data_IF_038379525402
#
_entry.id   IF_038379525402
#
_cell.length_a   1.000
_cell.length_b   1.000
_cell.length_c   1.000
_cell.angle_alpha   90.00
_cell.angle_beta   90.00
_cell.angle_gamma   90.00
#
_symmetry.space_group_name_H-M   'P 1'
#
loop_
_entity.id
_entity.type
_entity.pdbx_description
1 polymer ?
#
# COMPACT_ATOMS: atom_id res chain seq x y z
N UNK A 1 -50.53 8.68 10.18
CA UNK A 1 -49.68 9.72 11.18
C UNK A 1 -48.47 9.17 10.80
N UNK A 2 -47.34 9.64 9.94
CA UNK A 2 -46.42 9.35 9.90
C UNK A 2 -45.33 9.47 11.20
N UNK A 3 -44.50 8.74 11.60
CA UNK A 3 -43.18 9.64 11.51
C UNK A 3 -42.27 8.25 11.76
N UNK A 4 -41.62 8.56 10.60
CA UNK A 4 -40.60 7.56 9.99
C UNK A 4 -39.30 7.52 11.07
N UNK A 5 -38.56 6.42 11.26
CA UNK A 5 -37.22 6.38 11.82
C UNK A 5 -35.80 6.07 10.54
N UNK A 6 -35.34 6.72 10.68
CA UNK A 6 -34.02 6.88 9.19
C UNK A 6 -33.40 5.50 8.96
N UNK A 7 -33.11 5.32 7.94
CA UNK A 7 -32.52 4.37 7.08
C UNK A 7 -31.17 4.27 7.57
N UNK A 8 -31.00 3.03 7.60
CA UNK A 8 -29.38 2.59 7.75
C UNK A 8 -28.24 3.63 6.81
N UNK A 9 -27.25 3.97 7.56
CA UNK A 9 -25.85 4.02 7.24
C UNK A 9 -25.20 2.89 6.65
N UNK A 10 -25.63 2.38 5.52
CA UNK A 10 -25.04 1.41 4.35
C UNK A 10 -23.65 2.14 3.80
N UNK A 11 -22.71 2.76 4.29
CA UNK A 11 -21.80 3.30 3.07
C UNK A 11 -21.61 2.64 1.76
N UNK A 12 -22.83 2.78 1.03
CA UNK A 12 -22.06 2.38 -0.67
C UNK A 12 -20.71 2.63 -1.05
N UNK A 13 -20.09 1.84 -1.06
CA UNK A 13 -18.40 1.95 -1.12
C UNK A 13 -18.38 1.30 -2.85
N UNK A 14 -19.37 1.34 -3.90
CA UNK A 14 -19.09 1.65 -5.22
C UNK A 14 -18.57 3.37 -5.38
N UNK A 15 -17.59 3.11 -5.47
CA UNK A 15 -16.47 4.33 -5.69
C UNK A 15 -16.50 3.96 -7.17
N UNK A 16 -17.29 5.02 -7.88
CA UNK A 16 -17.53 5.63 -9.32
C UNK A 16 -15.41 5.71 -9.32
N UNK A 17 -14.87 5.45 -10.77
CA UNK A 17 -13.66 5.56 -10.68
C UNK A 17 -13.28 7.25 -10.47
N UNK A 18 -12.11 7.58 -9.61
CA UNK A 18 -12.00 8.95 -9.56
C UNK A 18 -11.37 9.29 -10.52
N UNK A 19 -12.19 10.51 -11.74
CA UNK A 19 -12.07 11.01 -12.22
C UNK A 19 -10.72 12.21 -12.14
N UNK A 20 -9.91 12.57 -13.44
CA UNK A 20 -9.12 13.39 -13.15
C UNK A 20 -9.70 14.74 -12.25
N UNK A 21 -10.46 15.12 -12.35
CA UNK A 21 -10.48 16.33 -11.90
C UNK A 21 -11.55 16.46 -10.40
N UNK A 22 -11.58 15.10 -9.30
CA UNK A 22 -11.73 14.81 -8.14
C UNK A 22 -10.45 14.43 -7.51
N UNK A 23 -10.22 14.09 -6.04
CA UNK A 23 -8.93 13.62 -5.63
C UNK A 23 -7.56 13.79 -5.72
N UNK A 24 -7.00 13.18 -5.55
CA UNK A 24 -5.11 12.90 -5.44
C UNK A 24 -4.96 13.46 -6.83
N UNK A 25 -5.20 13.06 -8.44
CA UNK A 25 -4.84 13.45 -9.45
C UNK A 25 -5.32 15.23 -9.45
N UNK A 26 -5.98 15.83 -8.97
CA UNK A 26 -6.09 17.03 -9.35
C UNK A 26 -5.07 17.75 -8.16
N UNK A 27 -4.70 17.53 -6.78
CA UNK A 27 -3.56 18.04 -6.25
C UNK A 27 -2.50 18.18 -7.05
N UNK A 28 -1.67 17.21 -7.87
CA UNK A 28 -1.06 17.30 -8.57
C UNK A 28 -0.97 18.19 -9.72
N UNK A 29 -2.53 17.79 -10.30
CA UNK A 29 -2.18 18.83 -11.94
C UNK A 29 -2.83 20.11 -11.54
N UNK A 30 -3.19 20.58 -10.49
CA UNK A 30 -3.80 22.07 -10.12
C UNK A 30 -2.54 23.02 -10.20
N UNK A 31 -1.28 22.75 -9.23
CA UNK A 31 -0.08 23.21 -9.15
C UNK A 31 0.15 23.28 -10.54
N UNK A 32 0.40 22.05 -11.43
CA UNK A 32 0.81 22.28 -12.91
C UNK A 32 -0.06 23.20 -13.37
N UNK A 33 -1.19 23.58 -13.39
CA UNK A 33 -1.98 24.45 -14.70
C UNK A 33 -2.21 25.54 -13.76
N UNK A 34 -2.34 25.68 -12.21
CA UNK A 34 -2.24 27.02 -12.09
C UNK A 34 -0.50 27.62 -12.10
N UNK A 35 0.47 27.01 -12.51
CA UNK A 35 1.98 27.87 -13.06
C UNK A 35 1.99 27.77 -14.47
N UNK A 36 1.08 27.29 -15.36
CA UNK A 36 0.61 27.17 -16.79
C UNK A 36 0.01 28.30 -16.61
N UNK A 37 -1.18 28.84 -15.44
CA UNK A 37 -2.00 29.78 -16.03
C UNK A 37 -1.11 31.26 -15.63
N UNK A 38 -0.39 31.20 -14.55
CA UNK A 38 0.55 32.47 -13.83
C UNK A 38 1.20 32.48 -14.64
N UNK A 39 2.28 31.57 -15.40
CA UNK A 39 3.00 32.03 -16.32
C UNK A 39 2.65 32.50 -17.84
N UNK A 40 1.39 32.25 -18.41
CA UNK A 40 0.57 32.28 -19.30
C UNK A 40 0.44 34.12 -19.04
N UNK A 41 -0.09 34.26 -18.03
CA UNK A 41 -0.72 35.64 -17.20
C UNK A 41 0.92 36.68 -17.13
N UNK A 42 1.66 36.44 -16.87
CA UNK A 42 3.33 37.02 -16.15
C UNK A 42 3.65 37.17 -17.62
N UNK A 43 3.95 36.61 -18.66
CA UNK A 43 5.05 36.64 -20.02
C UNK A 43 4.08 37.74 -21.04
N UNK A 44 3.40 38.64 -20.32
CA UNK A 44 2.96 39.74 -21.41
C UNK A 44 2.68 39.01 -22.60
N UNK A 45 1.84 38.24 -23.07
CA UNK A 45 1.14 37.72 -24.31
C UNK A 45 -0.30 38.73 -24.45
N UNK A 46 -0.14 40.12 -24.44
CA UNK A 46 -1.31 40.95 -24.87
C UNK A 46 -1.87 40.36 -26.56
N UNK A 47 -2.94 39.52 -25.47
CA UNK A 47 -3.92 38.75 -26.60
C UNK A 47 -4.58 37.64 -26.32
N UNK A 48 -4.54 37.04 -25.00
CA UNK A 48 -5.49 36.39 -24.98
C UNK A 48 -6.29 35.96 -23.47
N UNK A 49 -7.32 35.81 -23.43
CA UNK A 49 -8.36 35.86 -22.38
C UNK A 49 -8.46 34.36 -22.08
N UNK A 50 -8.69 34.32 -20.40
CA UNK A 50 -8.05 33.06 -19.51
C UNK A 50 -9.96 32.94 -19.06
N UNK A 51 -10.64 32.43 -19.44
CA UNK A 51 -12.11 31.88 -19.27
C UNK A 51 -11.92 30.77 -18.27
N UNK A 52 -12.56 31.00 -16.77
CA UNK A 52 -12.36 30.31 -15.78
C UNK A 52 -13.88 29.58 -16.16
N UNK A 53 -14.46 28.21 -16.40
CA UNK A 53 -15.31 27.95 -16.43
C UNK A 53 -15.75 27.21 -15.66
N UNK A 54 -16.87 27.30 -14.58
CA UNK A 54 -17.43 27.04 -13.69
C UNK A 54 -19.13 26.20 -13.86
N UNK A 55 -19.37 25.12 -14.80
CA UNK A 55 -21.01 25.11 -14.86
C UNK A 55 -21.25 25.95 -16.22
N UNK A 56 -22.86 26.32 -16.35
CA UNK A 56 -23.05 27.30 -17.13
C UNK A 56 -22.90 28.47 -17.18
N UNK A 57 -21.99 29.16 -15.55
CA UNK A 57 -21.98 30.59 -15.72
C UNK A 57 -20.54 31.22 -16.38
N UNK A 58 -20.49 32.52 -17.19
CA UNK A 58 -19.05 33.23 -17.13
C UNK A 58 -19.26 34.48 -16.58
N UNK A 59 -18.15 35.03 -16.14
CA UNK A 59 -18.17 35.78 -15.19
C UNK A 59 -17.37 36.73 -16.06
N UNK A 60 -17.79 37.43 -17.08
CA UNK A 60 -16.79 38.52 -17.67
C UNK A 60 -16.73 39.70 -17.15
N UNK A 61 -15.12 39.88 -17.11
CA UNK A 61 -14.75 41.32 -16.85
C UNK A 61 -14.26 42.20 -17.74
N UNK A 62 -15.43 42.91 -18.54
CA UNK A 62 -15.00 44.10 -19.40
C UNK A 62 -14.68 45.13 -19.44
N UNK A 63 -13.58 45.51 -20.10
CA UNK A 63 -12.76 46.82 -19.75
C UNK A 63 -11.16 46.54 -21.12
N UNK A 64 -11.27 47.84 -21.59
CA UNK A 64 -10.19 47.90 -22.91
C UNK A 64 -9.89 47.09 -24.16
N UNK A 65 -9.47 48.10 -25.02
CA UNK A 65 -9.69 47.78 -26.28
C UNK A 65 -8.39 46.95 -26.93
N UNK A 66 -8.62 46.71 -28.38
CA UNK A 66 -7.64 45.88 -28.62
C UNK A 66 -6.47 47.08 -29.83
N UNK A 67 -5.60 46.57 -29.27
CA UNK A 67 -4.47 46.95 -30.64
C UNK A 67 -4.46 46.12 -31.52
N UNK A 68 -4.27 46.24 -32.70
CA UNK A 68 -4.11 45.34 -33.92
C UNK A 68 -2.63 45.24 -33.72
N UNK A 69 -2.06 43.83 -33.88
CA UNK A 69 -0.79 43.24 -34.11
C UNK A 69 -0.53 43.38 -35.43
N UNK A 70 0.48 44.27 -36.16
CA UNK A 70 0.39 44.15 -37.74
C UNK A 70 1.65 43.04 -37.85
N UNK A 71 0.42 41.80 -37.74
CA UNK A 71 1.46 40.32 -38.34
C UNK A 71 0.32 39.99 -39.42
N UNK A 72 -0.20 40.95 -40.24
CA UNK A 72 -0.44 40.86 -41.32
C UNK A 72 0.08 41.29 -42.97
N UNK A 73 1.38 40.28 -43.19
CA UNK A 73 1.75 40.16 -44.42
C UNK A 73 2.51 39.17 -44.98
N UNK A 74 2.22 38.32 -45.94
CA UNK A 74 2.57 37.04 -46.50
C UNK A 74 2.40 36.16 -46.12
N UNK A 75 0.92 35.52 -46.23
CA UNK A 75 0.88 34.02 -46.41
C UNK A 75 1.80 33.72 -47.85
N UNK A 76 2.49 32.75 -47.27
CA UNK A 76 3.78 32.25 -48.75
C UNK A 76 2.85 31.27 -49.77
N UNK A 77 3.61 31.83 -50.92
CA UNK A 77 2.55 31.19 -52.31
C UNK A 77 2.78 29.92 -51.76
N UNK A 78 3.13 28.98 -51.45
CA UNK A 78 3.23 27.52 -51.26
C UNK A 78 2.16 27.05 -50.65
N UNK A 79 1.26 28.38 -49.12
CA UNK A 79 0.03 27.93 -48.94
C UNK A 79 -0.97 28.23 -49.56
N UNK A 80 -1.03 29.24 -50.55
CA UNK A 80 -2.02 29.89 -51.27
C UNK A 80 -2.50 28.62 -52.11
N UNK A 81 -1.38 27.70 -52.63
CA UNK A 81 -1.19 26.51 -53.90
C UNK A 81 -2.31 25.77 -53.10
N UNK A 82 -1.15 25.08 -52.33
CA UNK A 82 -1.93 24.11 -51.53
C UNK A 82 -3.58 24.46 -51.26
N UNK A 83 -3.96 25.30 -50.58
CA UNK A 83 -5.82 25.76 -50.70
C UNK A 83 -6.67 25.59 -51.55
N UNK A 84 -5.85 26.02 -53.00
CA UNK A 84 -6.80 25.73 -54.41
C UNK A 84 -6.88 24.71 -54.70
N UNK A 85 -5.54 23.55 -54.56
CA UNK A 85 -5.81 22.28 -54.59
C UNK A 85 -6.60 21.37 -53.85
N UNK A 86 -6.84 21.87 -52.70
CA UNK A 86 -7.47 20.98 -51.49
C UNK A 86 -9.12 21.23 -51.60
N UNK A 87 -9.36 22.46 -52.60
CA UNK A 87 -10.80 23.15 -53.14
C UNK A 87 -11.17 21.95 -54.48
N UNK A 88 -10.12 21.94 -54.83
CA UNK A 88 -10.17 21.32 -56.51
C UNK A 88 -10.43 19.76 -56.52
N UNK A 89 -9.94 19.33 -55.32
CA UNK A 89 -9.77 17.50 -54.72
C UNK A 89 -10.39 17.89 -53.57
N UNK A 90 -11.58 18.17 -52.76
CA UNK A 90 -12.46 18.18 -51.87
C UNK A 90 -13.30 17.04 -51.70
N UNK A 91 -12.94 15.78 -52.25
CA UNK A 91 -13.50 14.42 -51.97
C UNK A 91 -12.59 13.70 -51.26
N UNK A 92 -11.26 13.94 -52.03
CA UNK A 92 -10.06 13.05 -51.56
C UNK A 92 -9.25 14.26 -50.52
N UNK A 93 -9.80 15.28 -50.21
CA UNK A 93 -9.45 15.47 -48.49
C UNK A 93 -10.02 15.10 -47.31
N UNK A 94 -11.63 15.28 -48.09
CA UNK A 94 -12.87 15.00 -46.72
C UNK A 94 -12.20 13.24 -46.58
N UNK A 95 -11.89 12.62 -47.94
CA UNK A 95 -11.77 10.81 -47.48
C UNK A 95 -10.57 10.86 -46.55
N UNK A 96 -9.15 11.71 -46.94
CA UNK A 96 -8.10 11.43 -45.74
C UNK A 96 -8.20 11.67 -44.60
N UNK A 97 -9.22 13.20 -44.00
CA UNK A 97 -9.78 13.86 -42.85
C UNK A 97 -10.04 12.42 -42.37
N UNK A 98 -11.33 11.56 -42.89
CA UNK A 98 -12.21 10.24 -42.10
C UNK A 98 -11.44 9.22 -42.26
N UNK A 99 -10.35 8.75 -42.97
CA UNK A 99 -9.24 7.54 -42.53
C UNK A 99 -8.47 7.90 -41.93
N UNK A 100 -7.89 9.27 -41.24
CA UNK A 100 -6.74 9.57 -40.35
C UNK A 100 -7.94 9.72 -39.16
N UNK A 101 -9.05 10.49 -38.60
CA UNK A 101 -9.94 10.27 -38.05
C UNK A 101 -10.34 8.54 -37.49
N UNK A 102 -10.63 7.87 -38.12
CA UNK A 102 -11.23 6.43 -38.32
C UNK A 102 -9.43 5.04 -37.71
N UNK A 103 -8.66 6.00 -37.98
CA UNK A 103 -7.15 5.12 -37.75
C UNK A 103 -6.87 5.87 -36.61
N UNK A 104 -7.22 7.24 -36.24
CA UNK A 104 -7.07 7.55 -35.41
C UNK A 104 -7.53 7.05 -33.35
N UNK A 105 -9.19 6.59 -34.01
CA UNK A 105 -9.76 6.09 -33.21
C UNK A 105 -9.52 4.67 -33.24
N UNK A 106 -8.86 3.73 -34.00
CA UNK A 106 -8.28 2.83 -34.08
C UNK A 106 -7.23 2.52 -33.32
N UNK A 107 -6.37 3.16 -33.18
CA UNK A 107 -5.51 3.24 -32.27
C UNK A 107 -5.43 3.83 -30.75
N UNK A 108 -6.81 4.39 -30.95
CA UNK A 108 -7.65 4.94 -29.16
C UNK A 108 -7.56 3.88 -28.59
N UNK A 109 -8.67 2.56 -29.05
CA UNK A 109 -9.02 1.54 -28.93
C UNK A 109 -7.73 0.66 -28.80
N UNK A 110 -6.86 0.81 -28.92
CA UNK A 110 -5.56 -0.08 -28.26
C UNK A 110 -4.40 0.47 -27.26
N UNK A 111 -5.14 1.87 -26.92
CA UNK A 111 -4.36 2.26 -25.99
C UNK A 111 -4.44 1.62 -24.68
N UNK A 112 -4.05 0.77 -23.53
CA UNK A 112 -3.99 0.75 -22.34
C UNK A 112 -4.40 1.86 -21.53
N UNK A 113 -5.25 1.77 -20.21
CA UNK A 113 -5.46 3.01 -19.12
C UNK A 113 -4.64 2.91 -18.48
N UNK A 114 -3.78 3.72 -17.67
CA UNK A 114 -3.59 3.85 -16.01
C UNK A 114 -3.87 4.57 -15.17
N UNK A 115 -4.35 4.95 -14.08
CA UNK A 115 -4.84 5.60 -13.23
C UNK A 115 -3.79 7.10 -13.24
N UNK A 116 -2.66 6.75 -12.72
CA UNK A 116 -1.24 8.07 -13.23
C UNK A 116 -0.06 7.31 -13.39
N UNK A 117 0.65 7.90 -14.26
CA UNK A 117 1.73 7.57 -14.73
C UNK A 117 2.76 6.95 -13.67
N UNK A 118 3.57 5.87 -13.55
CA UNK A 118 4.16 5.19 -12.52
C UNK A 118 5.65 6.33 -12.56
N UNK A 119 5.37 7.40 -11.30
CA UNK A 119 7.08 8.35 -10.89
C UNK A 119 8.11 7.17 -10.56
N UNK A 120 8.92 7.10 -11.41
CA UNK A 120 10.04 6.39 -10.74
C UNK A 120 10.74 7.52 -9.45
N UNK A 121 10.57 6.81 -8.89
CA UNK A 121 11.37 7.28 -7.19
C UNK A 121 13.12 6.97 -7.22
N UNK A 122 13.64 5.84 -7.91
CA UNK A 122 14.86 5.93 -8.14
C UNK A 122 15.10 3.89 -7.33
N UNK A 123 14.28 4.20 -6.11
CA UNK A 123 14.63 3.25 -4.97
C UNK A 123 13.61 2.01 -5.09
N UNK A 124 13.79 1.24 -4.04
CA UNK A 124 12.66 -0.33 -4.34
C UNK A 124 12.35 -0.21 -3.01
N UNK A 125 10.82 -0.81 -2.49
CA UNK A 125 10.87 -1.23 -1.69
C UNK A 125 10.46 -2.63 -1.58
N UNK A 126 10.95 -3.52 -0.58
CA UNK A 126 10.31 -4.83 -0.87
C UNK A 126 9.42 -5.10 0.08
N UNK A 127 8.12 -5.78 0.14
CA UNK A 127 7.32 -6.15 1.61
C UNK A 127 7.58 -7.58 1.29
N UNK A 128 8.11 -8.39 2.03
CA UNK A 128 8.46 -9.35 2.98
C UNK A 128 7.10 -10.42 3.74
N UNK A 129 6.56 -11.28 2.87
CA UNK A 129 5.10 -11.46 3.59
C UNK A 129 6.02 -12.96 4.30
N UNK A 130 5.66 -13.24 5.91
CA UNK A 130 5.90 -14.82 6.29
C UNK A 130 4.60 -15.59 6.41
N UNK A 131 4.62 -16.71 6.90
CA UNK A 131 3.26 -17.20 7.56
C UNK A 131 3.15 -16.57 8.86
N UNK A 132 1.61 -16.87 9.70
CA UNK A 132 0.87 -15.94 10.65
C UNK A 132 1.80 -16.38 11.67
N UNK A 133 2.23 -17.87 11.83
CA UNK A 133 2.77 -18.61 12.99
C UNK A 133 4.47 -18.43 12.85
N UNK A 134 5.01 -17.61 12.74
CA UNK A 134 6.29 -17.22 11.83
C UNK A 134 7.24 -16.78 13.46
N UNK A 135 7.66 -17.25 14.36
CA UNK A 135 8.69 -16.86 15.63
C UNK A 135 9.54 -15.33 15.30
N UNK A 136 9.78 -14.78 15.94
CA UNK A 136 10.60 -13.38 16.06
C UNK A 136 11.90 -13.83 15.69
N UNK A 137 12.66 -14.90 16.33
CA UNK A 137 13.71 -15.68 15.86
C UNK A 137 13.90 -15.83 14.61
N UNK A 138 12.78 -16.54 13.75
CA UNK A 138 12.80 -16.95 12.81
C UNK A 138 12.71 -15.71 11.47
N UNK A 139 11.69 -14.33 12.11
CA UNK A 139 11.55 -13.27 11.36
C UNK A 139 13.07 -12.47 11.54
N UNK A 140 13.98 -12.36 12.20
CA UNK A 140 15.02 -12.01 12.23
C UNK A 140 16.36 -13.03 11.10
N UNK A 141 16.25 -14.10 11.38
CA UNK A 141 17.02 -14.83 10.81
C UNK A 141 16.89 -14.77 9.70
N UNK A 142 15.48 -15.04 9.01
CA UNK A 142 15.30 -14.70 7.45
C UNK A 142 15.02 -13.36 6.58
N UNK A 143 15.26 -12.36 7.44
CA UNK A 143 15.12 -10.92 6.97
C UNK A 143 16.92 -10.54 7.00
N UNK A 144 17.46 -11.17 8.46
CA UNK A 144 19.23 -11.14 7.61
C UNK A 144 19.69 -11.92 6.68
N UNK A 145 18.66 -13.36 6.45
CA UNK A 145 19.27 -14.26 4.45
C UNK A 145 18.80 -12.69 3.52
N UNK A 146 17.39 -12.08 3.58
CA UNK A 146 17.24 -11.11 2.92
C UNK A 146 17.96 -10.51 2.24
N UNK A 147 18.27 -9.48 3.48
CA UNK A 147 19.75 -8.59 3.67
C UNK A 147 20.39 -8.87 2.65
N UNK A 148 21.41 -10.46 3.18
CA UNK A 148 22.91 -10.84 2.26
C UNK A 148 22.62 -11.24 0.94
N UNK A 149 21.33 -11.86 0.80
CA UNK A 149 20.89 -12.24 -0.92
C UNK A 149 21.14 -10.35 -1.72
N UNK A 150 19.95 -9.89 -1.22
CA UNK A 150 20.01 -8.19 -1.80
C UNK A 150 21.45 -7.42 -1.88
N UNK A 151 22.64 -7.62 -0.31
CA UNK A 151 23.53 -7.46 -0.68
C UNK A 151 25.02 -7.72 -1.71
N UNK A 152 24.31 -9.16 -2.51
CA UNK A 152 25.11 -9.20 -3.67
C UNK A 152 24.71 -8.29 -4.77
N UNK A 153 23.82 -7.32 -4.90
CA UNK A 153 23.50 -6.69 -5.85
C UNK A 153 24.26 -5.03 -5.31
N UNK A 154 25.51 -5.26 -6.61
CA UNK A 154 26.47 -4.18 -6.55
C UNK A 154 25.85 -2.46 -6.83
N UNK A 155 24.33 -2.46 -7.08
CA UNK A 155 23.26 -1.51 -7.30
C UNK A 155 22.90 -1.07 -6.01
N UNK A 156 22.69 -1.88 -5.04
CA UNK A 156 21.86 -1.36 -3.59
C UNK A 156 23.13 -0.56 -2.93
N UNK A 157 23.06 0.50 -2.59
CA UNK A 157 23.61 1.32 -1.70
C UNK A 157 23.94 0.66 -0.17
N UNK A 158 22.03 1.04 0.05
CA UNK A 158 21.66 0.78 1.46
C UNK A 158 20.53 0.24 1.61
N UNK A 159 20.53 -1.11 2.49
CA UNK A 159 19.89 -1.64 2.69
C UNK A 159 19.08 -1.94 4.48
N UNK A 160 17.92 -1.15 4.36
CA UNK A 160 17.03 -1.20 5.65
C UNK A 160 15.94 -2.13 5.72
N UNK A 161 15.86 -2.80 6.61
CA UNK A 161 15.13 -3.83 7.13
C UNK A 161 14.48 -3.66 8.16
N UNK A 162 12.68 -3.04 7.97
CA UNK A 162 11.76 -3.21 8.91
C UNK A 162 11.15 -4.85 9.47
N UNK A 163 10.85 -5.23 10.41
CA UNK A 163 9.69 -6.61 10.45
C UNK A 163 8.79 -6.05 11.95
N UNK A 164 6.98 -6.18 11.43
CA UNK A 164 6.08 -5.85 12.32
C UNK A 164 6.43 -3.96 12.49
N UNK A 165 5.64 -3.97 13.90
CA UNK A 165 5.25 -2.73 14.21
C UNK A 165 6.48 -1.45 14.64
N UNK A 166 6.36 -0.12 14.22
CA UNK A 166 7.25 0.43 15.48
C UNK A 166 6.74 0.95 16.79
N UNK A 167 7.75 0.79 17.64
CA UNK A 167 6.79 1.78 18.92
C UNK A 167 5.89 2.61 18.66
N UNK A 168 6.02 3.77 17.84
CA UNK A 168 5.11 4.39 17.44
C UNK A 168 4.26 4.39 16.62
N UNK A 169 2.84 4.49 17.25
CA UNK A 169 1.96 3.51 15.83
C UNK A 169 1.70 4.49 14.85
N UNK A 170 2.44 4.84 13.92
CA UNK A 170 2.24 5.26 12.61
C UNK A 170 1.51 3.99 11.57
N UNK A 171 2.30 3.00 11.83
CA UNK A 171 2.21 1.51 11.25
C UNK A 171 1.80 0.70 11.96
N UNK A 172 0.99 0.03 11.47
CA UNK A 172 0.38 -1.37 12.57
C UNK A 172 0.36 -2.88 11.45
N UNK A 173 1.63 -3.50 11.45
CA UNK A 173 1.57 -4.55 11.08
C UNK A 173 1.97 -5.64 12.03
N UNK A 174 1.70 -7.10 11.68
CA UNK A 174 1.76 -8.37 12.63
C UNK A 174 3.53 -8.67 12.43
N UNK A 175 4.25 -9.10 12.76
CA UNK A 175 5.36 -9.59 13.36
C UNK A 175 6.20 -10.49 11.81
N UNK A 176 5.11 -10.99 11.21
CA UNK A 176 4.97 -11.96 9.89
C UNK A 176 5.01 -10.99 9.05
N UNK A 177 5.22 -9.82 8.87
CA UNK A 177 4.77 -8.59 7.71
C UNK A 177 6.35 -8.01 7.97
N UNK A 178 7.26 -7.67 7.09
CA UNK A 178 8.39 -6.34 7.07
C UNK A 178 8.57 -5.93 5.76
N UNK A 179 8.97 -4.97 6.07
CA UNK A 179 9.45 -4.01 4.40
C UNK A 179 10.88 -3.89 4.46
N UNK A 180 11.48 -3.99 3.32
CA UNK A 180 12.67 -4.09 3.13
C UNK A 180 13.19 -2.80 2.03
N UNK A 181 13.91 -1.31 1.96
CA UNK A 181 13.98 -0.59 1.34
C UNK A 181 15.62 -0.86 1.04
N UNK A 182 15.32 -0.64 -0.27
CA UNK A 182 16.88 -1.02 -0.95
C UNK A 182 17.18 0.39 -1.94
N UNK A 183 17.98 1.09 -0.88
CA UNK A 183 18.77 2.45 -1.44
C UNK A 183 19.43 2.11 -3.16
N UNK A 184 18.81 2.66 -4.07
CA UNK A 184 19.52 2.47 -5.51
C UNK A 184 20.67 3.28 -6.01
N UNK A 185 21.96 3.11 -6.59
CA UNK A 185 23.04 3.85 -7.22
C UNK A 185 21.78 4.43 -8.42
N UNK A 186 22.15 5.57 -9.25
CA UNK A 186 21.77 6.19 -10.28
C UNK A 186 21.89 5.11 -11.46
N UNK A 187 21.02 4.88 -12.28
CA UNK A 187 20.71 3.61 -13.34
C UNK A 187 22.25 3.55 -13.99
N UNK A 188 23.02 5.04 -13.98
CA UNK A 188 23.70 4.86 -15.26
C UNK A 188 25.31 4.14 -14.82
N UNK A 189 25.27 4.03 -13.30
CA UNK A 189 26.35 3.41 -12.90
C UNK A 189 26.02 2.03 -12.36
N UNK A 190 24.63 1.09 -13.20
CA UNK A 190 24.28 -0.36 -13.06
C UNK A 190 25.50 -0.99 -13.93
N UNK A 191 25.67 -2.06 -13.45
CA UNK A 191 26.17 -3.40 -13.77
C UNK A 191 25.70 -4.23 -14.34
N UNK A 192 24.59 -5.01 -13.20
CA UNK A 192 23.47 -6.25 -13.82
C UNK A 192 22.36 -5.75 -14.06
N UNK A 193 22.04 -4.75 -14.29
CA UNK A 193 20.59 -4.73 -14.84
C UNK A 193 20.72 -3.18 -15.98
N UNK A 194 20.11 -3.41 -16.93
CA UNK A 194 19.64 -1.87 -17.52
C UNK A 194 18.54 -1.40 -17.24
N UNK A 195 17.52 -2.10 -16.67
CA UNK A 195 16.57 -1.21 -15.94
C UNK A 195 15.98 -1.72 -14.89
N UNK A 196 15.12 -0.87 -14.00
CA UNK A 196 14.79 -1.05 -12.91
C UNK A 196 13.55 -2.81 -13.01
N UNK A 197 12.99 -2.48 -13.48
CA UNK A 197 12.09 -3.68 -14.30
C UNK A 197 13.29 -4.91 -14.44
N UNK A 198 14.00 -5.05 -15.27
CA UNK A 198 14.95 -6.21 -14.46
C UNK A 198 15.85 -6.61 -13.55
N UNK A 199 16.29 -5.47 -12.70
CA UNK A 199 16.58 -5.61 -11.29
C UNK A 199 15.65 -6.48 -10.45
N UNK A 200 14.40 -5.96 -10.58
CA UNK A 200 13.40 -6.28 -9.97
C UNK A 200 13.54 -7.79 -10.08
N UNK A 201 13.48 -8.02 -11.18
CA UNK A 201 12.95 -9.61 -11.57
C UNK A 201 14.46 -10.36 -11.11
N UNK A 202 15.51 -9.76 -10.84
CA UNK A 202 16.80 -10.50 -10.86
C UNK A 202 16.48 -10.68 -9.42
N UNK A 203 15.84 -10.08 -8.71
CA UNK A 203 16.40 -9.44 -6.78
C UNK A 203 15.08 -10.59 -6.33
N UNK A 204 13.78 -10.95 -7.21
CA UNK A 204 12.95 -11.78 -7.00
C UNK A 204 13.65 -12.89 -7.41
N UNK A 205 14.18 -13.45 -8.30
CA UNK A 205 14.38 -14.84 -8.25
C UNK A 205 15.58 -15.32 -7.52
N UNK A 206 16.43 -14.09 -7.35
CA UNK A 206 17.61 -14.74 -6.22
C UNK A 206 16.84 -14.96 -4.91
N UNK A 207 15.78 -13.58 -4.81
CA UNK A 207 15.23 -13.87 -3.08
C UNK A 207 14.18 -15.35 -3.07
N UNK A 208 13.12 -15.57 -3.91
CA UNK A 208 12.54 -16.91 -4.02
C UNK A 208 13.36 -17.96 -3.89
N UNK A 209 14.74 -18.32 -4.35
CA UNK A 209 15.67 -18.96 -4.29
C UNK A 209 16.19 -19.19 -3.13
N UNK A 210 16.66 -18.28 -2.38
CA UNK A 210 17.55 -18.07 -1.08
C UNK A 210 16.47 -18.23 0.19
N UNK A 211 15.56 -17.83 0.05
CA UNK A 211 14.37 -17.63 1.07
C UNK A 211 13.09 -18.01 1.46
N UNK A 212 12.70 -19.39 1.28
CA UNK A 212 11.90 -19.99 0.65
C UNK A 212 10.89 -19.90 1.76
N UNK A 213 9.64 -19.92 1.20
CA UNK A 213 8.55 -19.96 2.52
C UNK A 213 8.09 -18.41 2.61
N UNK A 214 8.80 -17.17 2.02
CA UNK A 214 8.59 -16.36 2.64
C UNK A 214 8.07 -15.26 1.23
N UNK A 215 7.13 -14.61 0.80
CA UNK A 215 6.40 -13.78 -0.05
C UNK A 215 6.84 -12.53 0.00
N UNK A 216 6.99 -12.06 -1.68
CA UNK A 216 7.80 -11.37 -1.58
C UNK A 216 6.90 -10.28 -2.92
N UNK A 217 6.92 -9.40 -2.25
CA UNK A 217 5.98 -7.69 -2.99
C UNK A 217 6.62 -6.51 -2.83
N UNK A 218 7.07 -6.48 -4.78
CA UNK A 218 8.37 -5.11 -4.92
C UNK A 218 7.28 -3.67 -5.19
N UNK A 219 7.29 -2.90 -4.82
CA UNK A 219 7.22 -1.16 -5.02
C UNK A 219 8.14 -0.23 -5.10
N UNK A 220 7.42 1.20 -4.60
CA UNK A 220 8.54 2.24 -4.11
C UNK A 220 8.18 2.57 -3.02
N UNK A 221 9.15 4.19 -2.30
CA UNK A 221 8.40 3.99 -0.87
C UNK A 221 7.50 4.80 -1.06
N UNK A 222 7.25 5.85 -1.47
CA UNK A 222 6.44 7.30 -1.92
C UNK A 222 4.82 6.40 -2.41
N UNK A 223 5.09 5.37 -2.99
CA UNK A 223 3.77 4.79 -3.99
C UNK A 223 3.59 3.57 -3.15
N UNK A 224 4.04 2.45 -2.20
CA UNK A 224 3.72 1.80 -1.22
C UNK A 224 2.81 3.01 -0.21
N UNK A 225 3.24 3.93 0.24
CA UNK A 225 2.60 4.54 1.44
C UNK A 225 1.48 5.12 1.07
N UNK A 226 1.35 5.46 -0.73
CA UNK A 226 0.14 6.30 -1.04
C UNK A 226 -1.21 5.39 -1.68
N UNK A 227 -0.55 3.87 -1.93
CA UNK A 227 -1.83 3.36 -1.94
C UNK A 227 -2.57 2.71 -0.69
N UNK A 228 -0.96 2.19 1.01
CA UNK A 228 -1.75 2.16 1.90
C UNK A 228 -2.88 3.28 2.22
N UNK A 229 -2.57 4.34 2.30
CA UNK A 229 -3.66 5.58 2.76
C UNK A 229 -4.48 5.63 1.72
N UNK A 230 -4.67 5.28 0.52
CA UNK A 230 -5.94 5.67 -0.48
C UNK A 230 -6.96 4.44 -0.07
N UNK A 231 -6.21 3.10 -0.58
CA UNK A 231 -7.02 1.52 -0.48
C UNK A 231 -6.81 0.73 0.61
N UNK A 232 -6.30 1.57 1.51
CA UNK A 232 -5.85 0.24 2.17
C UNK A 232 -5.19 -1.31 2.07
N UNK A 233 -4.78 -1.09 0.77
CA UNK A 233 -3.65 -2.34 0.48
C UNK A 233 -2.32 -1.70 -0.50
N UNK A 234 -1.17 -2.76 0.22
CA UNK A 234 0.05 -2.16 -0.31
C UNK A 234 0.86 -2.40 -1.87
N UNK A 235 -0.31 -2.49 -2.54
CA UNK A 235 -0.28 -3.30 -4.05
C UNK A 235 -0.85 -2.13 -4.95
N UNK A 236 -0.56 -2.11 -5.97
CA UNK A 236 -1.03 -1.51 -7.00
C UNK A 236 -2.58 -2.04 -7.33
N UNK A 237 -3.29 -3.49 -7.32
CA UNK A 237 -4.33 -3.57 -7.69
C UNK A 237 -4.90 -4.36 -6.31
N UNK A 238 -6.28 -4.11 -5.44
CA UNK A 238 -6.61 -4.56 -4.19
C UNK A 238 -7.93 -4.97 -4.44
N UNK A 239 -7.91 -6.45 -4.67
CA UNK A 239 -9.44 -7.06 -4.40
C UNK A 239 -9.57 -7.05 -3.11
N UNK A 240 -11.05 -6.32 -2.54
CA UNK A 240 -11.51 -6.46 -1.44
C UNK A 240 -12.56 -7.64 -1.29
N UNK A 241 -12.57 -8.60 -0.04
CA UNK A 241 -13.89 -9.39 -0.46
C UNK A 241 -14.67 -9.22 0.91
N UNK A 242 -16.24 -8.84 1.20
CA UNK A 242 -16.57 -8.56 1.96
C UNK A 242 -17.24 -9.97 2.66
N UNK A 243 -17.71 -10.28 4.03
CA UNK A 243 -18.72 -11.13 4.63
C UNK A 243 -18.60 -10.91 6.05
N UNK A 244 -20.00 -11.92 6.66
CA UNK A 244 -19.73 -12.52 8.12
C UNK A 244 -18.55 -13.84 8.52
N UNK A 245 -18.44 -14.79 7.57
CA UNK A 245 -17.94 -15.66 8.09
C UNK A 245 -16.53 -15.80 7.16
N UNK A 246 -14.73 -15.21 8.13
CA UNK A 246 -14.18 -15.45 7.94
C UNK A 246 -13.39 -16.93 7.41
N UNK A 247 -13.74 -18.42 7.67
CA UNK A 247 -13.41 -19.26 6.72
C UNK A 247 -14.32 -19.32 4.90
N UNK A 248 -15.40 -19.19 4.93
CA UNK A 248 -15.99 -18.84 3.50
C UNK A 248 -14.62 -17.74 2.70
N UNK A 249 -15.03 -16.35 4.02
CA UNK A 249 -13.75 -15.52 3.12
C UNK A 249 -12.52 -16.14 2.72
N UNK A 250 -11.76 -17.04 3.41
CA UNK A 250 -10.57 -17.45 3.28
C UNK A 250 -10.59 -18.49 1.80
N UNK A 251 -11.40 -19.01 2.13
CA UNK A 251 -11.31 -19.81 0.48
C UNK A 251 -11.78 -19.51 -0.24
N UNK A 252 -12.63 -18.23 -0.56
CA UNK A 252 -12.98 -17.50 -1.43
C UNK A 252 -12.16 -16.77 -1.86
N UNK A 253 -10.99 -16.00 -1.27
CA UNK A 253 -9.57 -15.08 -1.20
C UNK A 253 -8.58 -16.04 -1.92
N UNK A 254 -8.64 -17.46 -1.58
CA UNK A 254 -7.76 -18.21 -2.04
C UNK A 254 -8.14 -18.97 -3.55
N UNK A 255 -9.65 -18.78 -3.75
CA UNK A 255 -10.13 -19.39 -5.23
C UNK A 255 -9.80 -17.97 -6.05
N UNK A 256 -10.23 -16.86 -5.86
CA UNK A 256 -9.78 -15.75 -5.77
C UNK A 256 -7.97 -15.23 -6.98
N UNK A 257 -7.42 -15.45 -6.13
CA UNK A 257 -6.25 -15.37 -6.15
C UNK A 257 -5.52 -15.89 -7.13
N UNK A 258 -6.05 -17.70 -7.24
CA UNK A 258 -5.84 -18.73 -8.06
C UNK A 258 -6.30 -18.02 -9.95
N UNK A 259 -7.18 -17.61 -9.63
CA UNK A 259 -7.80 -16.92 -11.20
C UNK A 259 -7.23 -16.03 -11.23
N UNK A 260 -6.84 -15.41 -10.75
CA UNK A 260 -6.18 -13.61 -10.87
C UNK A 260 -4.88 -13.97 -11.43
N UNK A 261 -4.11 -14.63 -10.77
CA UNK A 261 -2.71 -15.42 -10.97
C UNK A 261 -2.73 -16.37 -12.66
N UNK A 262 -3.76 -16.58 -13.09
CA UNK A 262 -3.56 -16.67 -14.31
C UNK A 262 -3.97 -15.71 -15.44
N UNK A 263 -4.46 -14.72 -14.64
CA UNK A 263 -4.69 -13.24 -15.62
C UNK A 263 -3.07 -12.91 -16.59
N UNK A 264 -3.06 -12.61 -17.27
CA UNK A 264 -1.85 -11.55 -18.07
C UNK A 264 -1.43 -10.38 -17.33
N UNK A 265 -0.23 -10.52 -16.97
CA UNK A 265 0.16 -9.11 -16.57
C UNK A 265 -0.01 -9.20 -15.12
N UNK A 266 -0.76 -10.04 -14.17
CA UNK A 266 -0.89 -10.13 -13.06
C UNK A 266 0.47 -10.73 -12.29
N UNK A 267 1.40 -9.53 -11.88
CA UNK A 267 2.38 -10.30 -10.57
C UNK A 267 1.56 -10.14 -9.07
N UNK A 268 3.03 -10.92 -8.80
CA UNK A 268 2.95 -10.70 -7.09
C UNK A 268 1.28 -10.89 -6.31
N UNK A 269 0.54 -11.80 -7.22
CA UNK A 269 -0.76 -12.43 -6.17
C UNK A 269 -0.72 -12.87 -4.98
N UNK A 270 -1.32 -12.24 -4.32
CA UNK A 270 -1.25 -12.89 -2.66
C UNK A 270 -2.57 -12.66 -2.33
N UNK A 271 -3.32 -13.90 -1.22
CA UNK A 271 -4.40 -13.81 -0.65
C UNK A 271 -3.82 -13.02 0.79
N UNK A 272 -4.32 -12.01 1.47
CA UNK A 272 -4.02 -12.14 2.90
C UNK A 272 -4.68 -13.19 3.53
N UNK A 273 -3.79 -13.15 4.91
CA UNK A 273 -4.26 -14.52 5.61
C UNK A 273 -5.07 -13.79 6.94
N UNK A 274 -6.58 -14.18 6.98
CA UNK A 274 -7.17 -13.89 8.07
C UNK A 274 -7.26 -14.84 9.09
N UNK A 275 -6.10 -16.10 8.88
CA UNK A 275 -6.26 -17.05 9.91
C UNK A 275 -5.10 -17.47 10.21
N UNK A 276 -4.75 -18.20 11.27
CA UNK A 276 -3.81 -19.55 11.29
C UNK A 276 -2.32 -19.04 12.06
N UNK A 277 -2.69 -18.04 12.97
CA UNK A 277 -1.72 -18.42 14.30
C UNK A 277 -2.13 -19.03 15.30
N UNK A 278 -1.47 -20.02 15.75
CA UNK A 278 -1.99 -20.78 16.48
C UNK A 278 -1.67 -20.16 18.31
N UNK A 279 -2.83 -19.74 18.99
CA UNK A 279 -3.00 -19.63 20.14
C UNK A 279 -2.94 -20.83 21.31
N UNK A 280 -2.92 -20.31 22.43
CA UNK A 280 -2.96 -21.65 23.60
C UNK A 280 -3.63 -20.39 24.20
N UNK A 281 -5.32 -21.22 24.31
CA UNK A 281 -6.24 -20.74 25.15
C UNK A 281 -6.60 -21.50 26.55
N UNK A 282 -6.24 -20.77 27.79
CA UNK A 282 -6.20 -20.99 28.84
C UNK A 282 -7.81 -20.36 29.44
N UNK A 283 -8.31 -21.52 29.53
CA UNK A 283 -10.00 -21.24 30.27
C UNK A 283 -10.60 -21.35 31.50
N UNK A 284 -10.71 -20.36 32.44
CA UNK A 284 -9.95 -20.78 34.26
C UNK A 284 -11.96 -21.20 34.32
N UNK A 285 -11.71 -22.69 35.10
CA UNK A 285 -12.86 -23.00 35.52
C UNK A 285 -12.96 -22.54 36.98
N UNK A 286 -14.11 -21.60 37.47
CA UNK A 286 -14.44 -21.39 38.46
C UNK A 286 -14.87 -21.99 39.37
N UNK A 287 -15.71 -23.31 39.42
CA UNK A 287 -16.65 -24.15 40.54
C UNK A 287 -15.16 -25.14 40.83
N UNK A 288 -13.91 -24.74 40.36
CA UNK A 288 -13.03 -25.59 40.66
C UNK A 288 -11.77 -24.61 41.09
N UNK A 289 -11.82 -23.40 40.91
CA UNK A 289 -11.08 -22.89 41.72
C UNK A 289 -11.62 -22.50 43.35
N UNK A 290 -13.00 -22.12 42.95
CA UNK A 290 -13.69 -22.22 44.36
C UNK A 290 -13.05 -23.14 45.22
N UNK A 291 -13.21 -24.33 44.95
CA UNK A 291 -12.94 -25.74 45.68
C UNK A 291 -11.86 -25.64 46.15
N UNK A 292 -10.40 -24.60 45.82
CA UNK A 292 -8.89 -24.50 46.61
C UNK A 292 -9.03 -22.83 47.29
N UNK A 293 -10.47 -22.03 46.92
CA UNK A 293 -10.36 -20.70 47.67
C UNK A 293 -9.56 -19.75 46.32
N UNK A 294 -9.23 -19.91 45.49
CA UNK A 294 -8.01 -19.27 44.15
C UNK A 294 -9.12 -18.72 43.66
N UNK A 295 -9.10 -17.48 43.94
CA UNK A 295 -9.33 -16.28 42.63
C UNK A 295 -9.30 -16.84 40.75
N UNK A 296 -9.63 -16.31 40.09
CA UNK A 296 -9.25 -16.35 38.91
C UNK A 296 -8.33 -15.30 38.65
N UNK A 297 -8.17 -14.17 39.16
CA UNK A 297 -7.56 -13.22 38.97
C UNK A 297 -6.01 -13.79 39.46
N UNK A 298 -5.50 -14.60 40.39
CA UNK A 298 -4.74 -15.41 40.80
C UNK A 298 -3.97 -16.45 39.75
N UNK A 299 -5.29 -16.57 39.37
CA UNK A 299 -4.85 -17.73 38.03
C UNK A 299 -4.28 -17.26 36.72
N UNK A 300 -4.79 -16.37 36.36
CA UNK A 300 -4.20 -15.05 34.96
C UNK A 300 -3.67 -14.81 35.86
N UNK A 301 -3.00 -14.22 36.78
CA UNK A 301 -1.91 -13.30 36.61
C UNK A 301 -0.51 -14.16 36.72
N UNK A 302 -0.98 -15.55 37.59
CA UNK A 302 0.21 -16.93 37.29
C UNK A 302 0.60 -17.40 35.65
N UNK A 303 -0.27 -17.23 34.85
CA UNK A 303 -0.29 -17.41 33.69
C UNK A 303 0.52 -16.15 33.21
N UNK A 304 0.03 -15.17 33.07
CA UNK A 304 0.93 -13.82 33.13
C UNK A 304 2.27 -13.89 33.30
N UNK A 305 2.87 -14.35 34.53
CA UNK A 305 3.82 -14.58 34.84
C UNK A 305 4.66 -15.59 34.42
N UNK A 306 3.94 -16.82 33.84
CA UNK A 306 4.41 -17.68 33.15
C UNK A 306 5.19 -17.13 31.92
N UNK A 307 4.72 -16.59 31.10
CA UNK A 307 4.62 -16.23 29.62
C UNK A 307 5.55 -15.20 29.48
N UNK A 308 4.10 -14.00 29.64
CA UNK A 308 4.74 -12.76 29.12
C UNK A 308 5.53 -11.48 30.66
N UNK A 309 5.53 -12.57 31.83
CA UNK A 309 6.37 -11.73 32.92
C UNK A 309 4.91 -10.53 33.47
N UNK A 310 5.08 -10.83 34.53
CA UNK A 310 3.81 -9.98 35.64
C UNK A 310 4.86 -8.34 35.77
N UNK A 311 4.46 -7.49 35.38
CA UNK A 311 4.61 -5.70 35.80
C UNK A 311 4.38 -5.78 37.81
N UNK A 312 5.48 -5.90 38.32
CA UNK A 312 4.92 -5.49 39.63
C UNK A 312 5.24 -4.29 40.14
N UNK A 313 5.97 -3.30 39.66
CA UNK A 313 6.41 -1.72 39.53
C UNK A 313 7.08 -1.01 38.54
N UNK A 314 7.72 -0.18 39.17
CA UNK A 314 8.67 0.80 38.26
C UNK A 314 9.54 1.10 38.89
N UNK A 315 10.97 1.17 38.49
CA UNK A 315 12.35 1.50 38.71
C UNK A 315 12.68 2.65 38.25
N UNK A 316 13.15 3.69 38.75
CA UNK A 316 13.54 5.29 38.10
C UNK A 316 14.76 5.33 38.40
N UNK A 317 15.77 5.16 37.45
CA UNK A 317 16.88 5.84 37.32
C UNK A 317 16.68 7.03 36.62
N UNK A 318 17.39 8.12 37.46
CA UNK A 318 16.63 9.78 36.76
C UNK A 318 15.79 10.20 36.52
N UNK A 319 15.82 10.74 34.73
CA UNK A 319 14.34 10.30 34.33
C UNK A 319 13.79 9.79 33.29
N UNK A 320 14.61 8.32 33.96
CA UNK A 320 14.49 7.50 32.86
C UNK A 320 13.43 6.25 34.03
N UNK A 321 12.71 5.19 33.33
CA UNK A 321 11.94 4.65 33.72
C UNK A 321 11.64 3.49 33.69
N UNK A 322 11.80 2.26 34.15
CA UNK A 322 11.97 0.66 33.87
C UNK A 322 10.76 0.33 34.55
N UNK A 323 10.27 -0.97 33.65
CA UNK A 323 9.32 -1.80 34.39
C UNK A 323 9.95 -2.96 35.13
N UNK A 324 9.55 -3.40 36.16
CA UNK A 324 10.34 -4.07 37.11
C UNK A 324 9.40 -5.50 37.02
N UNK A 325 9.75 -6.30 36.64
CA UNK A 325 9.26 -7.28 35.87
C UNK A 325 9.56 -8.98 36.43
N UNK A 326 8.31 -9.67 37.35
CA UNK A 326 8.79 -10.84 37.96
C UNK A 326 7.95 -11.99 36.25
N UNK A 327 8.65 -13.03 36.74
CA UNK A 327 8.44 -13.65 35.10
C UNK A 327 8.98 -15.47 35.79
N UNK A 328 8.09 -16.52 35.62
CA UNK A 328 8.73 -17.46 36.00
C UNK A 328 9.98 -18.16 34.67
N UNK A 329 11.10 -18.91 34.74
CA UNK A 329 11.67 -19.65 33.83
C UNK A 329 11.46 -20.07 32.47
N UNK A 330 11.89 -19.59 31.44
CA UNK A 330 11.56 -20.14 30.27
C UNK A 330 11.21 -21.45 29.94
N UNK A 331 11.12 -22.16 30.78
CA UNK A 331 10.97 -23.26 30.44
C UNK A 331 9.76 -24.05 31.12
N UNK A 332 9.04 -23.38 31.91
CA UNK A 332 8.42 -23.22 32.92
C UNK A 332 7.00 -23.33 32.05
N UNK A 333 6.54 -22.42 31.42
CA UNK A 333 5.25 -22.15 29.96
C UNK A 333 5.84 -22.75 28.84
N UNK A 334 7.08 -23.29 28.24
CA UNK A 334 7.32 -23.53 26.77
C UNK A 334 6.63 -24.56 26.07
N UNK A 335 5.55 -25.31 27.10
CA UNK A 335 4.43 -26.45 26.26
C UNK A 335 3.21 -26.55 27.17
N UNK A 336 2.47 -27.18 26.74
CA UNK A 336 0.86 -26.94 27.28
C UNK A 336 1.61 -27.92 28.51
N UNK A 337 1.99 -29.17 28.44
CA UNK A 337 2.20 -29.77 29.79
C UNK A 337 3.30 -29.08 30.95
N UNK A 338 4.16 -28.55 30.61
CA UNK A 338 4.42 -27.39 31.36
C UNK A 338 3.97 -26.56 31.98
N UNK A 339 3.03 -25.84 31.09
CA UNK A 339 2.53 -24.79 31.55
C UNK A 339 1.54 -25.47 32.86
N UNK A 340 0.31 -26.72 32.41
CA UNK A 340 -0.15 -27.18 33.32
C UNK A 340 0.28 -27.48 34.17
N UNK A 341 1.73 -27.73 34.65
CA UNK A 341 2.53 -27.84 36.06
C UNK A 341 2.29 -26.69 36.92
N UNK A 342 2.36 -25.55 35.87
CA UNK A 342 3.11 -24.25 36.50
C UNK A 342 1.90 -24.03 38.31
N UNK A 343 2.81 -23.80 39.46
CA UNK A 343 2.25 -23.93 40.27
C UNK A 343 1.05 -22.26 41.07
N UNK A 344 0.10 -22.53 40.93
CA UNK A 344 -0.90 -21.52 41.78
C UNK A 344 -0.92 -21.60 43.17
N UNK A 345 -0.77 -20.51 43.77
CA UNK A 345 -0.91 -20.50 45.69
C UNK A 345 -2.04 -20.62 45.60
N UNK A 346 -2.59 -21.31 46.54
CA UNK A 346 -3.86 -21.44 47.37
C UNK A 346 -3.83 -20.14 48.61
N UNK A 347 -4.66 -19.44 49.29
CA UNK A 347 -4.44 -19.08 50.54
C UNK A 347 -4.60 -19.62 51.61
N UNK A 348 -4.56 -21.55 51.54
CA UNK A 348 -4.33 -22.18 52.59
C UNK A 348 -2.70 -23.06 52.49
N UNK A 349 -2.08 -21.90 51.69
CA UNK A 349 -0.34 -22.68 51.83
C UNK A 349 0.02 -23.98 50.38
N UNK A 350 -1.55 -24.08 50.15
CA UNK A 350 -1.46 -25.42 49.23
C UNK A 350 -1.23 -24.93 48.22
N UNK A 351 -0.25 -25.04 47.35
CA UNK A 351 0.21 -25.48 45.77
C UNK A 351 -0.70 -26.07 44.79
N UNK A 352 -1.28 -25.40 43.75
CA UNK A 352 -2.62 -26.19 42.91
C UNK A 352 -1.51 -26.06 41.57
N UNK A 353 -1.69 -27.24 40.69
CA UNK A 353 -1.43 -26.84 39.12
C UNK A 353 -2.11 -26.18 38.56
N UNK A 354 -2.19 -25.44 37.55
CA UNK A 354 -2.75 -25.09 36.43
C UNK A 354 -3.94 -26.03 35.73
N UNK A 355 -3.11 -27.48 35.42
CA UNK A 355 -3.99 -28.42 34.85
C UNK A 355 -5.07 -29.11 35.97
#
# INVERSE_FOLDING_TARGET
MFRSLPPRLAADQTSAPESLTTGQPREVLANIVAFIAWTMATDGTSGMSVKVVRGSQVINAEGFGFAESEAGRAVTPDKLFCTERCFAHRRLVIATAVLVMVAGVGLATRLGGEFIPRLDEGDISISAIRPPSVAISEVAASTGRIERVLKRFPEAITIVSRSGSPELATDVMGIELGDVFVILKPISDWTTARTKGELIEKMNEALTEAVPGVGFSFTQPIEMRFNELIAGVRSDVGIKLFGDDLETLRKKGEEIARVVAAVPGAEDVKAEQTSGLPVIRVKVDRDRCARYGISAGDVLDTVEAARAGKVVGTVFEGQQRFALVVRFDDDAARTIDSLANVPVASPGGASIPLG
#
